data_IF_210586796717
#
_entry.id   IF_210586796717
#
_cell.length_a   1.000
_cell.length_b   1.000
_cell.length_c   1.000
_cell.angle_alpha   90.00
_cell.angle_beta   90.00
_cell.angle_gamma   90.00
#
_symmetry.space_group_name_H-M   'P 1'
#
loop_
_entity.id
_entity.type
_entity.pdbx_description
1 polymer ?
#
# COMPACT_ATOMS: atom_id res chain seq x y z
N UNK A 1 13.17 9.63 -14.85
CA UNK A 1 12.83 10.61 -13.69
C UNK A 1 12.10 9.90 -13.07
N UNK A 2 11.83 10.02 -11.78
CA UNK A 2 11.02 9.53 -10.44
C UNK A 2 9.63 8.87 -11.22
N UNK A 3 8.90 7.60 -10.62
CA UNK A 3 7.55 7.57 -10.91
C UNK A 3 7.01 5.86 -10.65
N UNK A 4 5.68 6.32 -10.57
CA UNK A 4 5.09 5.21 -9.91
C UNK A 4 4.63 4.91 -8.42
N UNK A 5 3.71 4.67 -7.63
CA UNK A 5 3.51 4.79 -6.85
C UNK A 5 4.12 3.19 -5.61
N UNK A 6 4.59 3.55 -4.41
CA UNK A 6 5.36 3.23 -2.96
C UNK A 6 4.51 3.05 -2.00
N UNK A 7 4.80 1.60 -1.59
CA UNK A 7 3.83 1.62 0.06
C UNK A 7 5.43 1.16 1.06
N UNK A 8 4.94 2.40 1.50
CA UNK A 8 6.24 1.80 3.18
C UNK A 8 5.17 1.05 4.32
N UNK A 9 5.98 0.25 5.25
CA UNK A 9 5.66 -0.11 6.76
C UNK A 9 6.77 -0.23 7.46
N UNK A 10 6.70 -0.23 8.45
CA UNK A 10 7.39 -0.25 9.70
C UNK A 10 7.96 -1.86 10.01
N UNK A 11 9.03 -1.83 10.10
CA UNK A 11 10.09 -3.08 9.41
C UNK A 11 9.81 -4.17 10.69
N UNK A 12 9.62 -3.95 11.89
CA UNK A 12 8.97 -4.90 12.52
C UNK A 12 7.64 -5.04 13.30
N UNK A 13 7.21 -4.38 12.14
CA UNK A 13 5.32 -4.93 12.33
C UNK A 13 4.87 -5.63 11.03
N UNK A 14 5.00 -6.84 11.38
CA UNK A 14 4.64 -8.54 10.71
C UNK A 14 3.02 -7.69 9.91
N UNK A 15 2.28 -7.15 10.70
CA UNK A 15 0.89 -6.66 10.36
C UNK A 15 0.99 -5.66 9.40
N UNK A 16 1.58 -4.06 9.35
CA UNK A 16 2.35 -3.63 8.55
C UNK A 16 2.88 -3.78 7.08
N UNK A 17 3.65 -5.03 7.23
CA UNK A 17 4.40 -5.41 6.02
C UNK A 17 3.33 -6.06 5.11
N UNK A 18 2.34 -7.04 5.58
CA UNK A 18 1.23 -7.60 5.17
C UNK A 18 0.25 -6.77 4.58
N UNK A 19 -0.21 -5.76 5.13
CA UNK A 19 -1.19 -4.73 4.74
C UNK A 19 -0.26 -4.12 3.49
N UNK A 20 0.75 -3.72 3.98
CA UNK A 20 1.94 -3.06 2.69
C UNK A 20 2.32 -3.58 1.55
N UNK A 21 1.87 -5.16 1.70
CA UNK A 21 2.53 -5.91 0.49
C UNK A 21 0.91 -5.95 -0.11
N UNK A 22 0.21 -6.23 0.49
CA UNK A 22 -1.37 -6.16 -0.37
C UNK A 22 -1.54 -4.89 -0.88
N UNK A 23 -1.46 -3.92 -0.59
CA UNK A 23 -1.70 -2.65 -1.46
C UNK A 23 -0.56 -2.43 -2.27
N UNK A 24 0.89 -2.63 -2.56
CA UNK A 24 2.04 -2.20 -3.30
C UNK A 24 1.37 -3.45 -4.62
N UNK A 25 0.90 -4.59 -4.19
CA UNK A 25 0.04 -5.96 -5.08
C UNK A 25 -0.90 -4.57 -5.96
N UNK A 26 -1.83 -4.35 -5.13
CA UNK A 26 -2.79 -3.68 -6.04
C UNK A 26 -3.04 -2.54 -6.79
N UNK A 27 -1.54 -1.73 -6.01
CA UNK A 27 -1.33 -0.32 -7.06
C UNK A 27 -1.11 -1.18 -8.05
N UNK A 28 -0.33 -2.15 -8.07
CA UNK A 28 0.85 -2.61 -9.47
C UNK A 28 -0.09 -2.41 -10.46
N UNK A 29 -1.13 -3.89 -9.83
CA UNK A 29 -2.31 -4.40 -10.78
C UNK A 29 -3.17 -3.38 -11.24
N UNK A 30 -3.43 -2.83 -10.55
CA UNK A 30 -4.91 -1.59 -10.94
C UNK A 30 -4.09 -0.11 -12.27
N UNK A 31 -3.46 -0.07 -11.22
CA UNK A 31 -2.46 1.58 -12.10
C UNK A 31 -1.37 1.24 -13.00
N UNK A 32 -0.89 0.08 -12.90
CA UNK A 32 0.30 -0.31 -13.80
C UNK A 32 1.30 1.05 -13.82
N UNK A 33 1.06 1.58 -12.93
CA UNK A 33 1.97 2.45 -13.10
C UNK A 33 3.47 2.08 -12.31
N UNK A 34 3.41 1.18 -11.60
CA UNK A 34 4.84 0.80 -10.79
C UNK A 34 5.07 -0.63 -10.89
N UNK A 35 6.55 -1.23 -10.70
CA UNK A 35 7.09 -2.49 -10.58
C UNK A 35 7.65 -2.53 -9.38
N UNK A 36 7.40 -1.48 -8.33
CA UNK A 36 8.61 -1.56 -7.08
C UNK A 36 7.22 -2.66 -5.87
N UNK A 37 8.60 -3.20 -4.77
CA UNK A 37 7.91 -3.74 -3.70
C UNK A 37 7.29 -2.89 -2.71
N UNK A 38 6.59 -3.42 -1.99
CA UNK A 38 6.47 -2.35 -0.09
C UNK A 38 8.02 -2.47 0.30
N UNK A 39 8.32 -1.33 1.09
CA UNK A 39 9.78 -1.24 1.64
C UNK A 39 9.47 -0.89 2.92
N UNK A 40 10.27 -1.10 4.05
CA UNK A 40 10.12 -0.52 5.37
C UNK A 40 10.77 0.46 5.01
N UNK A 41 10.18 1.33 6.26
CA UNK A 41 10.65 3.04 6.30
C UNK A 41 10.31 3.13 8.17
N UNK A 42 11.23 4.55 7.89
CA UNK A 42 11.38 4.67 9.23
C UNK A 42 10.78 5.99 9.46
N UNK A 43 8.99 6.34 9.56
CA UNK A 43 8.06 7.13 9.98
C UNK A 43 7.70 7.38 10.74
N UNK A 44 7.64 8.58 11.50
CA UNK A 44 6.94 8.93 12.86
C UNK A 44 5.78 7.74 13.17
N UNK A 45 5.01 8.04 11.93
CA UNK A 45 3.52 7.72 12.35
C UNK A 45 3.41 5.98 12.56
N UNK A 46 4.29 5.53 11.38
CA UNK A 46 4.07 3.99 11.25
C UNK A 46 4.79 3.60 12.93
N UNK A 47 5.68 4.39 13.39
CA UNK A 47 6.53 3.97 14.92
C UNK A 47 5.68 3.80 15.70
N UNK A 48 4.70 4.96 16.05
CA UNK A 48 4.34 5.01 16.69
C UNK A 48 2.61 4.92 16.94
N UNK A 49 1.84 4.21 16.07
CA UNK A 49 0.86 3.92 16.07
C UNK A 49 0.71 2.36 16.24
N UNK A 50 -0.67 1.64 17.25
CA UNK A 50 -0.41 0.34 17.79
C UNK A 50 -1.08 -0.39 16.72
N UNK A 51 -1.98 0.11 15.97
CA UNK A 51 -2.94 -0.63 14.76
C UNK A 51 -1.65 -0.44 13.80
N UNK A 52 -1.77 -2.16 12.86
CA UNK A 52 -0.84 -1.95 11.69
C UNK A 52 -1.28 -1.00 10.93
N UNK A 53 -0.05 0.29 10.09
CA UNK A 53 0.12 1.40 9.55
C UNK A 53 1.05 1.38 8.47
N UNK A 54 0.68 1.77 7.47
CA UNK A 54 1.62 1.92 6.53
C UNK A 54 1.59 3.52 5.76
N UNK A 55 2.35 3.86 4.57
CA UNK A 55 2.55 5.29 3.77
C UNK A 55 2.10 4.70 2.67
N UNK A 56 1.49 5.28 1.72
CA UNK A 56 1.28 5.38 0.28
C UNK A 56 1.99 6.54 -0.53
N UNK A 57 2.96 6.81 -1.12
CA UNK A 57 2.74 7.28 -1.88
C UNK A 57 2.70 7.19 -3.26
N UNK A 58 1.57 7.63 -3.74
CA UNK A 58 1.05 7.60 -4.84
C UNK A 58 1.77 7.85 -6.11
N UNK A 59 2.51 8.87 -6.45
CA UNK A 59 3.13 9.39 -7.37
C UNK A 59 3.89 10.39 -7.21
N UNK A 60 4.58 11.37 -8.10
CA UNK A 60 5.40 12.45 -7.79
C UNK A 60 4.77 13.35 -8.42
N UNK A 61 4.89 14.94 -7.65
CA UNK A 61 4.47 15.79 -8.09
C UNK A 61 5.72 16.44 -8.68
N UNK A 62 6.96 16.10 -8.21
CA UNK A 62 7.99 16.70 -9.24
C UNK A 62 8.03 16.33 -10.80
N UNK A 63 7.21 15.20 -11.34
CA UNK A 63 7.18 14.77 -12.58
C UNK A 63 5.94 15.43 -13.09
N UNK A 64 6.31 16.04 -13.88
CA UNK A 64 4.91 16.97 -14.48
C UNK A 64 3.90 16.01 -15.21
N UNK A 65 4.31 14.60 -16.08
CA UNK A 65 3.12 13.45 -16.63
C UNK A 65 2.19 13.04 -14.89
N UNK A 66 3.04 12.78 -13.92
CA UNK A 66 2.77 12.08 -12.99
C UNK A 66 1.77 13.68 -12.14
N UNK A 67 1.86 14.26 -11.94
CA UNK A 67 1.25 15.47 -11.70
C UNK A 67 -0.14 15.87 -12.02
N UNK A 68 -0.02 15.23 -13.23
CA UNK A 68 -1.27 15.38 -14.30
C UNK A 68 -2.20 14.70 -14.16
N UNK A 69 -1.74 13.37 -14.03
CA UNK A 69 -2.71 12.43 -13.25
C UNK A 69 -3.27 12.48 -11.70
N UNK A 70 -2.53 13.17 -11.35
CA UNK A 70 -2.43 13.52 -9.44
C UNK A 70 -3.76 14.25 -9.52
N UNK A 71 -4.01 15.07 -10.40
CA UNK A 71 -4.97 15.84 -10.71
C UNK A 71 -6.43 15.42 -11.12
N UNK A 72 -6.00 14.04 -12.22
CA UNK A 72 -7.57 13.70 -12.79
C UNK A 72 -8.03 13.06 -11.95
N UNK A 73 -9.64 13.02 -11.65
CA UNK A 73 -10.41 12.38 -10.84
C UNK A 73 -10.67 10.94 -10.68
N UNK A 74 -10.53 10.63 -12.18
CA UNK A 74 -10.72 9.26 -12.92
C UNK A 74 -9.78 8.20 -12.29
N UNK A 75 -8.24 8.93 -12.39
CA UNK A 75 -6.91 8.22 -11.76
C UNK A 75 -7.29 8.34 -10.36
N UNK A 76 -7.85 9.31 -9.43
CA UNK A 76 -7.51 9.48 -8.10
C UNK A 76 -8.71 8.32 -7.80
N UNK A 77 -10.00 8.21 -8.45
CA UNK A 77 -10.91 7.03 -8.19
C UNK A 77 -9.79 5.50 -8.46
N UNK A 78 -9.33 5.59 -9.30
CA UNK A 78 -8.40 4.43 -9.31
C UNK A 78 -7.42 3.62 -8.30
N UNK A 79 -6.63 4.85 -7.92
CA UNK A 79 -5.29 4.91 -6.38
C UNK A 79 -6.66 4.40 -5.31
N UNK A 80 -7.57 5.51 -5.44
CA UNK A 80 -8.52 4.85 -4.15
C UNK A 80 -9.07 3.81 -4.06
N UNK A 81 -9.79 2.99 -5.59
CA UNK A 81 -10.10 1.66 -5.31
C UNK A 81 -8.95 0.65 -5.28
N UNK A 82 -7.70 0.61 -5.81
CA UNK A 82 -6.44 -0.21 -5.40
C UNK A 82 -6.04 -0.02 -3.62
N UNK A 83 -6.00 0.90 -2.94
CA UNK A 83 -5.64 1.10 -1.41
C UNK A 83 -6.73 0.17 -1.06
N UNK A 84 -7.87 0.51 -1.31
CA UNK A 84 -9.33 -0.39 -1.23
C UNK A 84 -8.72 -1.99 -1.40
N UNK A 85 -8.90 -2.39 -2.26
CA UNK A 85 -8.60 -4.27 -2.54
C UNK A 85 -7.67 -4.27 -1.71
N UNK A 86 -6.79 -3.31 -1.47
CA UNK A 86 -5.36 -3.95 -1.05
C UNK A 86 -5.54 -4.05 0.38
N UNK A 87 -5.91 -3.28 0.99
CA UNK A 87 -6.64 -2.96 2.44
C UNK A 87 -7.57 -4.67 2.93
N UNK A 88 -8.86 -4.81 1.91
CA UNK A 88 -9.51 -5.69 1.81
C UNK A 88 -8.83 -7.34 1.55
N UNK A 89 -7.78 -7.10 0.82
CA UNK A 89 -7.23 -8.43 0.75
C UNK A 89 -6.38 -8.68 2.17
N UNK A 90 -5.54 -7.56 2.87
CA UNK A 90 -5.26 -8.05 3.69
C UNK A 90 -5.58 -8.68 5.21
N UNK A 91 -7.12 -8.15 5.49
CA UNK A 91 -8.06 -8.48 6.31
C UNK A 91 -8.26 -9.95 5.83
N UNK A 92 -8.59 -10.22 4.95
CA UNK A 92 -8.85 -11.90 4.58
C UNK A 92 -7.71 -12.65 4.66
N UNK A 93 -6.70 -12.00 4.51
CA UNK A 93 -5.15 -12.92 4.68
C UNK A 93 -5.12 -13.05 5.98
N UNK A 94 -5.33 -12.22 7.14
CA UNK A 94 -5.36 -11.90 8.21
C UNK A 94 -6.83 -13.39 8.58
N UNK A 95 -7.40 -13.04 8.39
CA UNK A 95 -8.77 -14.30 9.07
C UNK A 95 -8.56 -15.68 8.93
N UNK A 96 -7.32 -15.78 7.29
CA UNK A 96 -7.40 -17.33 7.01
C UNK A 96 -5.97 -17.48 8.13
N UNK A 97 -5.03 -17.00 8.61
CA UNK A 97 -4.04 -17.04 9.53
C UNK A 97 -4.83 -17.20 10.60
N UNK A 98 -5.49 -16.83 11.36
CA UNK A 98 -6.37 -16.74 12.52
C UNK A 98 -7.27 -17.97 12.50
N UNK A 99 -7.89 -18.39 11.58
CA UNK A 99 -8.19 -19.69 11.56
C UNK A 99 -7.62 -20.95 11.24
N UNK A 100 -6.72 -20.60 11.03
CA UNK A 100 -4.95 -21.76 10.23
C UNK A 100 -5.02 -22.28 12.17
N UNK A 101 -4.52 -21.56 12.65
CA UNK A 101 -3.85 -21.52 14.38
C UNK A 101 -4.83 -22.12 15.36
N UNK A 102 -6.20 -22.07 14.98
CA UNK A 102 -6.97 -22.93 15.71
C UNK A 102 -7.47 -24.53 15.16
N UNK A 103 -6.94 -25.17 14.53
CA UNK A 103 -6.97 -26.89 14.07
C UNK A 103 -5.69 -27.27 14.88
N UNK A 104 -5.76 -27.14 15.94
CA UNK A 104 -5.28 -28.28 17.03
C UNK A 104 -5.84 -28.86 18.18
#
# INVERSE_FOLDING_TARGET
>A
RWRGAQVFYEKDSEAGKRAAVAIQEELTRILGNTKRKALPGNFYITQKTEMPAVIVEVGFISNPEECKLLMDPDYQAKVAYAIYAGIAKAQSQESELAMGTHNW
#
